data_IF_368587059531
#
_entry.id   IF_368587059531
#
_cell.length_a   1.000
_cell.length_b   1.000
_cell.length_c   1.000
_cell.angle_alpha   90.00
_cell.angle_beta   90.00
_cell.angle_gamma   90.00
#
_symmetry.space_group_name_H-M   'P 1'
#
loop_
_entity.id
_entity.type
_entity.pdbx_description
1 polymer ?
#
# COMPACT_ATOMS: atom_id res chain seq x y z
N UNK A 1 0.18 -6.61 -18.47
CA UNK A 1 -0.80 -7.00 -17.64
C UNK A 1 -0.09 -6.49 -16.11
N UNK A 2 -0.72 -5.81 -15.46
CA UNK A 2 -0.17 -5.11 -14.20
C UNK A 2 0.18 -6.24 -12.76
N UNK A 3 0.97 -6.60 -12.39
CA UNK A 3 1.52 -7.66 -11.28
C UNK A 3 2.44 -6.08 -10.61
N UNK A 4 1.55 -6.20 -8.77
CA UNK A 4 2.19 -5.75 -8.11
C UNK A 4 2.59 -6.16 -7.14
N UNK A 5 4.21 -6.46 -6.58
CA UNK A 5 4.40 -7.33 -5.46
C UNK A 5 4.44 -6.10 -4.19
N UNK A 6 3.87 -6.54 -3.44
CA UNK A 6 4.03 -5.90 -1.43
C UNK A 6 5.66 -6.96 -1.13
N UNK A 7 6.11 -5.80 -0.99
CA UNK A 7 7.71 -5.84 -0.58
C UNK A 7 8.13 -5.17 1.07
N UNK A 8 8.98 -5.92 1.80
CA UNK A 8 9.56 -4.20 2.85
C UNK A 8 11.21 -4.18 2.30
N UNK A 9 11.11 -2.37 1.82
CA UNK A 9 12.62 -2.24 1.81
C UNK A 9 12.66 -1.01 2.44
N UNK A 10 13.97 -0.28 2.14
CA UNK A 10 14.32 0.56 2.94
C UNK A 10 13.85 2.01 2.16
N UNK A 11 13.34 2.93 3.20
CA UNK A 11 12.73 4.29 2.01
C UNK A 11 13.67 4.77 1.32
N UNK A 12 15.58 4.39 1.43
CA UNK A 12 16.51 5.36 0.76
C UNK A 12 16.69 4.33 -0.60
N UNK A 13 16.01 2.80 -0.64
CA UNK A 13 16.41 2.00 -1.63
C UNK A 13 15.40 2.27 -3.09
N UNK A 14 15.58 2.08 -4.26
CA UNK A 14 15.11 1.93 -5.15
C UNK A 14 14.23 0.58 -5.32
N UNK A 15 12.91 1.21 -5.71
CA UNK A 15 11.77 0.30 -5.34
C UNK A 15 11.89 -0.95 -6.50
N UNK A 16 12.18 -1.17 -7.44
CA UNK A 16 13.00 -2.52 -8.35
C UNK A 16 14.26 -3.26 -8.15
N UNK A 17 14.90 -2.84 -7.29
CA UNK A 17 16.28 -3.08 -6.64
C UNK A 17 16.03 -4.47 -5.16
N UNK A 18 17.12 -4.86 -5.00
CA UNK A 18 17.19 -5.38 -3.33
C UNK A 18 16.27 -5.52 -2.01
N UNK A 19 15.06 -6.13 -2.13
CA UNK A 19 14.36 -5.62 -0.74
C UNK A 19 14.49 -6.63 -0.06
N UNK A 20 14.32 -6.61 1.52
CA UNK A 20 14.39 -6.92 2.29
C UNK A 20 13.63 -8.27 2.85
N UNK A 21 12.41 -8.19 2.35
CA UNK A 21 11.63 -8.97 2.41
C UNK A 21 9.86 -9.45 1.58
N UNK A 22 9.89 -10.20 0.79
CA UNK A 22 8.40 -9.89 0.13
C UNK A 22 7.36 -10.76 0.80
N UNK A 23 6.11 -9.89 0.78
CA UNK A 23 5.02 -9.93 2.46
C UNK A 23 3.59 -10.70 1.10
N UNK A 24 3.67 -10.86 -0.25
CA UNK A 24 2.77 -10.99 -1.35
C UNK A 24 2.75 -9.91 -2.40
N UNK A 25 1.19 -10.36 -3.15
CA UNK A 25 1.32 -9.61 -4.50
C UNK A 25 0.01 -9.23 -4.82
N UNK A 26 -0.38 -8.61 -5.25
CA UNK A 26 -1.67 -7.85 -5.87
C UNK A 26 -1.75 -7.72 -7.44
N UNK A 27 -3.44 -8.18 -7.80
CA UNK A 27 -3.12 -8.17 -9.22
C UNK A 27 -4.53 -7.47 -9.10
N UNK A 28 -4.48 -5.93 -9.66
CA UNK A 28 -5.76 -5.13 -9.58
C UNK A 28 -6.22 -5.72 -11.56
N UNK A 29 -5.73 -6.11 -12.45
CA UNK A 29 -5.91 -6.75 -13.61
C UNK A 29 -7.07 -7.33 -13.47
N UNK A 30 -6.85 -8.55 -12.71
CA UNK A 30 -8.06 -9.87 -12.46
C UNK A 30 -9.13 -9.36 -12.30
N UNK A 31 -10.54 -9.81 -12.15
CA UNK A 31 -11.58 -9.96 -12.12
C UNK A 31 -11.77 -11.83 -11.61
N UNK A 32 -11.99 -11.60 -10.24
CA UNK A 32 -11.73 -11.42 -9.07
C UNK A 32 -10.66 -10.56 -8.45
N UNK A 33 -10.36 -9.43 -7.76
CA UNK A 33 -8.76 -9.23 -7.75
C UNK A 33 -8.49 -9.64 -6.43
N UNK A 34 -7.35 -10.02 -7.36
CA UNK A 34 -6.22 -11.17 -6.60
C UNK A 34 -5.41 -10.68 -5.43
N UNK A 35 -6.03 -10.41 -3.55
CA UNK A 35 -4.77 -10.41 -3.33
C UNK A 35 -4.44 -11.27 -2.32
N UNK A 36 -2.85 -11.51 -2.18
CA UNK A 36 -2.66 -12.47 -1.27
C UNK A 36 -0.90 -12.02 -0.68
N UNK A 37 -1.69 -11.66 0.61
CA UNK A 37 -0.72 -11.16 1.50
C UNK A 37 -0.02 -11.82 2.89
N UNK A 38 0.64 -12.53 3.01
CA UNK A 38 0.46 -13.22 4.76
C UNK A 38 0.88 -11.86 6.12
N UNK A 39 -0.55 -12.16 6.30
CA UNK A 39 -0.68 -11.41 7.38
C UNK A 39 -0.14 -11.41 8.54
N UNK A 40 0.77 -12.76 9.10
CA UNK A 40 1.36 -12.35 10.36
C UNK A 40 3.18 -12.26 10.35
N UNK A 41 3.18 -12.26 8.65
CA UNK A 41 4.72 -11.00 8.46
C UNK A 41 4.52 -9.84 8.49
N UNK A 42 3.05 -9.31 7.95
CA UNK A 42 2.75 -8.06 8.41
C UNK A 42 3.56 -7.66 9.53
N UNK A 43 2.62 -7.76 10.43
CA UNK A 43 2.37 -8.03 11.97
C UNK A 43 3.39 -8.01 12.83
N UNK A 44 4.55 -8.78 12.41
CA UNK A 44 5.74 -9.06 12.78
C UNK A 44 6.43 -7.91 12.17
N UNK A 45 6.78 -7.38 10.98
CA UNK A 45 7.44 -5.87 10.53
C UNK A 45 6.55 -4.94 10.74
N UNK A 46 5.53 -5.13 11.06
CA UNK A 46 4.58 -3.69 11.83
C UNK A 46 5.06 -3.37 13.17
N UNK A 47 5.24 -4.88 14.32
CA UNK A 47 6.17 -4.74 15.14
C UNK A 47 7.41 -4.19 15.88
N UNK A 48 8.17 -4.08 14.71
CA UNK A 48 9.29 -3.72 14.58
C UNK A 48 9.28 -2.60 13.77
N UNK A 49 8.52 -1.63 13.71
CA UNK A 49 8.55 0.07 13.07
C UNK A 49 8.57 0.18 12.04
N UNK A 50 7.98 -1.12 11.08
CA UNK A 50 7.65 -0.80 9.30
C UNK A 50 6.43 -0.06 9.08
N UNK A 51 6.92 0.95 8.04
CA UNK A 51 5.74 2.10 8.21
C UNK A 51 4.57 1.71 6.55
N UNK A 52 3.92 0.77 6.37
CA UNK A 52 3.13 0.18 4.99
C UNK A 52 2.68 2.33 4.47
N UNK A 53 2.56 1.96 3.38
CA UNK A 53 1.65 2.95 2.45
C UNK A 53 0.35 3.07 2.37
N UNK A 54 0.02 3.93 2.34
CA UNK A 54 -1.38 4.20 2.03
C UNK A 54 -2.84 2.90 1.59
N UNK A 55 -2.39 2.52 0.12
CA UNK A 55 -2.57 1.64 -0.57
C UNK A 55 -2.28 0.15 0.01
N UNK A 56 -0.93 -0.11 0.42
CA UNK A 56 -1.07 -1.48 1.35
C UNK A 56 -1.96 -1.01 2.75
N UNK A 57 -1.73 -0.03 3.40
CA UNK A 57 -2.69 -0.45 4.91
C UNK A 57 -4.27 -0.88 3.99
N UNK A 58 -4.61 -0.30 3.05
CA UNK A 58 -6.09 -0.08 2.52
C UNK A 58 -6.24 -1.93 2.61
N UNK A 59 -4.96 -2.14 1.70
CA UNK A 59 -5.44 -3.61 1.01
C UNK A 59 -5.22 -4.74 2.58
N UNK A 60 -4.46 -4.64 3.57
CA UNK A 60 -3.86 -5.26 4.45
C UNK A 60 -5.59 -5.35 5.70
N UNK A 61 -6.02 -4.05 5.41
CA UNK A 61 -7.16 -3.74 6.21
C UNK A 61 -7.88 -4.98 5.77
N UNK A 62 -8.68 -4.59 4.52
CA UNK A 62 -9.67 -6.00 3.59
C UNK A 62 -9.25 -7.28 3.99
N UNK A 63 -7.60 -7.89 4.78
CA UNK A 63 -7.45 -9.22 4.74
C UNK A 63 -7.89 -9.20 6.08
N UNK A 64 -8.03 -8.11 7.20
CA UNK A 64 -8.40 -8.28 8.57
C UNK A 64 -7.01 -8.34 9.35
N UNK A 65 -6.10 -7.08 9.02
CA UNK A 65 -4.86 -6.92 9.67
C UNK A 65 -5.47 -6.16 10.52
N UNK A 66 -4.71 -6.05 11.72
CA UNK A 66 -5.12 -4.94 12.69
C UNK A 66 -4.41 -3.85 12.56
N UNK A 67 -4.67 -2.69 13.94
CA UNK A 67 -3.68 -1.76 13.58
C UNK A 67 -3.28 -0.63 12.22
N UNK A 68 -3.68 -0.92 10.93
CA UNK A 68 -3.48 -0.18 10.13
C UNK A 68 -4.22 0.91 9.75
N UNK A 69 -5.17 1.64 10.78
CA UNK A 69 -5.25 2.71 10.63
C UNK A 69 -4.84 4.15 10.97
N UNK A 70 -3.82 4.10 11.83
CA UNK A 70 -3.13 4.53 12.14
C UNK A 70 -1.90 5.09 11.08
N UNK A 71 -1.72 4.01 10.12
CA UNK A 71 -1.10 4.44 8.48
C UNK A 71 -1.64 5.17 7.96
N UNK A 72 -2.68 5.06 7.83
CA UNK A 72 -3.99 5.38 6.68
C UNK A 72 -3.82 7.39 7.09
N UNK A 73 -2.93 7.74 6.44
CA UNK A 73 -2.90 9.19 6.29
C UNK A 73 -4.17 9.44 4.97
N UNK A 74 -5.24 9.72 5.05
CA UNK A 74 -5.76 10.30 3.61
C UNK A 74 -5.60 11.53 3.06
N UNK A 75 -4.57 11.12 1.82
CA UNK A 75 -3.25 11.94 0.74
C UNK A 75 -4.56 13.81 1.13
N UNK A 76 -4.17 14.76 1.93
CA UNK A 76 -5.46 16.01 1.74
C UNK A 76 -4.92 16.50 0.18
N UNK A 77 -3.89 16.10 -0.67
CA UNK A 77 -3.82 16.62 -1.74
C UNK A 77 -4.42 16.43 -3.26
N UNK A 78 -5.29 15.51 -2.64
CA UNK A 78 -6.70 15.42 -3.71
C UNK A 78 -7.42 16.43 -3.91
N UNK A 79 -7.51 17.79 -3.19
CA UNK A 79 -8.41 18.50 -2.18
C UNK A 79 -7.60 19.90 -3.32
N UNK A 80 -6.14 19.79 -3.62
CA UNK A 80 -5.56 20.90 -4.17
C UNK A 80 -5.80 20.87 -5.57
N UNK A 81 -5.97 19.68 -6.64
CA UNK A 81 -5.96 19.33 -8.27
C UNK A 81 -7.83 19.67 -8.73
N UNK A 82 -8.91 19.87 -7.39
CA UNK A 82 -9.88 20.23 -8.11
C UNK A 82 -10.47 21.41 -8.19
N UNK A 83 -9.72 22.16 -7.19
CA UNK A 83 -10.01 23.82 -7.95
C UNK A 83 -9.48 25.02 -8.70
N UNK A 84 -8.77 23.86 -9.63
CA UNK A 84 -8.44 24.55 -10.68
C UNK A 84 -8.78 23.78 -12.88
N UNK A 85 -9.92 23.37 -12.51
CA UNK A 85 -10.53 22.97 -13.79
C UNK A 85 -12.07 23.21 -14.05
N UNK A 86 -12.79 23.82 -13.16
CA UNK A 86 -14.23 24.64 -13.05
C UNK A 86 -14.18 25.85 -12.59
N UNK A 87 -13.66 26.87 -13.32
CA UNK A 87 -13.91 28.18 -13.63
C UNK A 87 -13.07 28.80 -14.92
N UNK A 88 -14.00 28.00 -16.10
CA UNK A 88 -13.71 28.25 -17.70
C UNK A 88 -14.69 27.75 -18.09
N UNK A 89 -16.05 28.40 -17.91
CA UNK A 89 -17.06 28.09 -18.51
C UNK A 89 -18.06 29.18 -18.82
#
# INVERSE_FOLDING_TARGET
MAAYRVVVAEKARAVSKKYIESLGYYLPTQQPKVIEIDTKKVEAWIAKGAQPSATVASLCKQLGAKDMEKYFKPNSKKAKKKKATEEKA
#
